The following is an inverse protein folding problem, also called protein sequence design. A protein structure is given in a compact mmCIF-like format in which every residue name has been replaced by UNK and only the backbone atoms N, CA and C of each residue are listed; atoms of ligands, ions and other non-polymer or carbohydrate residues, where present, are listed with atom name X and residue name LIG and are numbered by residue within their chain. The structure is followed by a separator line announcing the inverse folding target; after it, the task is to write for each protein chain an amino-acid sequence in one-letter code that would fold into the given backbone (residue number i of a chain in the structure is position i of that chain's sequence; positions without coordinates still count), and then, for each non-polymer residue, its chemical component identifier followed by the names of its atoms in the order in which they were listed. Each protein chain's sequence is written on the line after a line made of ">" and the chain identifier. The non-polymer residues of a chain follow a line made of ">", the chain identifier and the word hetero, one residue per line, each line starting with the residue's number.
data_IF_978495617137
#
_entry.id   IF_978495617137
#
_cell.length_a   1.000
_cell.length_b   1.000
_cell.length_c   1.000
_cell.angle_alpha   90.00
_cell.angle_beta   90.00
_cell.angle_gamma   90.00
#
_symmetry.space_group_name_H-M   'P 1'
#
loop_
_entity.id
_entity.type
_entity.pdbx_description
1 polymer ?
#
# COMPACT_ATOMS: atom_id res chain seq x y z
N UNK A 1 7.35 -20.95 12.95
CA UNK A 1 6.91 -19.68 12.90
C UNK A 1 4.92 -20.73 12.71
N UNK A 2 4.57 -19.78 13.04
CA UNK A 2 2.81 -20.37 13.02
C UNK A 2 2.03 -19.90 11.87
N UNK A 3 1.34 -20.23 11.56
CA UNK A 3 0.70 -19.48 10.19
C UNK A 3 0.30 -18.09 10.24
N UNK A 4 0.21 -17.18 11.21
CA UNK A 4 -0.37 -16.22 11.67
C UNK A 4 1.11 -15.35 11.81
N UNK A 5 2.34 -15.87 11.84
CA UNK A 5 3.30 -15.16 11.82
C UNK A 5 3.95 -15.35 10.36
N UNK A 6 3.71 -16.20 9.58
CA UNK A 6 3.95 -16.43 8.05
C UNK A 6 2.81 -15.43 7.38
N UNK A 7 1.78 -15.30 7.79
CA UNK A 7 0.92 -14.25 6.95
C UNK A 7 1.01 -13.08 7.39
N UNK A 8 1.98 -12.56 8.61
CA UNK A 8 2.24 -11.08 9.26
C UNK A 8 3.69 -11.15 8.26
N UNK A 9 4.06 -11.87 7.86
CA UNK A 9 5.83 -11.69 7.29
C UNK A 9 5.33 -11.26 5.53
N UNK A 10 3.90 -12.35 5.22
CA UNK A 10 4.04 -11.57 3.64
C UNK A 10 3.71 -10.04 3.82
N UNK A 11 2.63 -9.63 4.53
CA UNK A 11 2.57 -8.23 4.24
C UNK A 11 3.91 -7.41 4.86
N UNK A 12 4.75 -7.73 5.87
CA UNK A 12 6.07 -7.04 6.03
C UNK A 12 6.91 -6.82 4.94
N UNK A 13 6.72 -8.37 4.04
CA UNK A 13 7.58 -8.20 2.89
C UNK A 13 7.16 -7.45 1.53
N UNK A 14 5.94 -7.17 1.17
CA UNK A 14 5.15 -6.90 0.35
C UNK A 14 5.19 -5.31 0.55
N UNK A 15 5.29 -4.64 1.66
CA UNK A 15 6.20 -3.29 1.87
C UNK A 15 7.51 -2.58 1.78
N UNK A 16 8.42 -3.61 2.03
CA UNK A 16 9.72 -3.86 1.50
C UNK A 16 9.67 -3.96 -0.03
N UNK A 17 8.91 -4.36 -0.61
CA UNK A 17 8.97 -4.82 -2.34
C UNK A 17 8.34 -2.83 -2.97
N UNK A 18 7.70 -2.61 -2.43
CA UNK A 18 6.90 -1.68 -2.37
C UNK A 18 7.59 -0.74 -2.39
N UNK A 19 8.55 -0.58 -1.29
CA UNK A 19 8.86 0.99 -0.56
C UNK A 19 10.75 0.29 -1.54
N UNK A 20 10.79 -0.73 -2.00
CA UNK A 20 12.46 -0.86 -3.14
C UNK A 20 11.97 -0.54 -4.26
N UNK A 21 10.73 -0.79 -4.60
CA UNK A 21 10.46 -0.50 -6.55
C UNK A 21 10.80 -1.90 -7.13
N UNK A 22 10.74 -3.17 -5.83
CA UNK A 22 10.87 -4.24 -6.80
C UNK A 22 9.59 -5.05 -7.61
N UNK A 23 9.07 -4.49 -8.06
CA UNK A 23 7.48 -5.04 -8.67
C UNK A 23 8.02 -6.61 -9.08
N UNK A 24 8.88 -6.76 -9.33
CA UNK A 24 9.29 -8.34 -9.93
C UNK A 24 9.45 -9.27 -9.09
N UNK A 25 9.33 -8.39 -7.98
CA UNK A 25 9.14 -9.54 -6.55
C UNK A 25 8.25 -9.86 -6.31
N UNK A 26 7.38 -9.38 -6.51
CA UNK A 26 5.50 -9.36 -6.18
C UNK A 26 4.90 -10.67 -6.14
N UNK A 27 4.85 -11.63 -6.79
CA UNK A 27 4.81 -12.91 -7.23
C UNK A 27 5.26 -13.36 -5.82
N UNK A 28 6.44 -13.25 -5.37
CA UNK A 28 6.90 -14.11 -4.48
C UNK A 28 5.86 -14.25 -2.63
N UNK A 29 4.84 -12.90 -2.65
CA UNK A 29 3.64 -12.21 -1.56
C UNK A 29 2.10 -12.61 -1.89
N UNK A 30 2.01 -12.27 -3.64
CA UNK A 30 0.87 -11.85 -3.66
C UNK A 30 0.61 -12.80 -5.19
N UNK A 31 -0.85 -12.89 -5.11
CA UNK A 31 -1.22 -13.76 -6.69
C UNK A 31 -2.20 -13.01 -6.66
N UNK A 32 -3.39 -13.15 -7.78
CA UNK A 32 -4.64 -12.61 -7.93
C UNK A 32 -4.49 -11.63 -7.83
N UNK A 33 -5.65 -11.13 -7.50
CA UNK A 33 -6.16 -9.62 -7.18
C UNK A 33 -5.21 -8.66 -6.88
N UNK A 34 -5.28 -9.17 -5.63
CA UNK A 34 -3.55 -7.97 -5.16
C UNK A 34 -1.99 -7.90 -6.20
N UNK A 35 -2.22 -9.00 -6.47
CA UNK A 35 -1.05 -8.87 -7.85
C UNK A 35 -1.06 -7.75 -8.73
N UNK A 36 -2.66 -8.10 -9.34
CA UNK A 36 -2.83 -7.13 -10.91
C UNK A 36 -2.93 -6.27 -9.93
N UNK A 37 -3.93 -5.58 -9.10
CA UNK A 37 -4.41 -4.48 -8.85
C UNK A 37 -2.87 -3.90 -8.04
N UNK A 38 -1.88 -3.90 -7.24
CA UNK A 38 -0.74 -3.33 -7.43
C UNK A 38 0.22 -3.39 -8.79
N UNK A 39 0.21 -3.95 -9.31
CA UNK A 39 0.98 -3.58 -11.05
C UNK A 39 -0.17 -2.55 -11.41
N UNK A 40 -1.18 -2.31 -11.42
CA UNK A 40 -2.14 -1.26 -12.07
C UNK A 40 -1.73 -0.53 -11.34
N UNK A 41 -2.05 -0.16 -10.17
CA UNK A 41 -1.68 1.28 -9.52
C UNK A 41 -0.49 1.98 -8.95
N UNK A 42 0.33 1.25 -8.61
CA UNK A 42 1.42 1.47 -7.99
C UNK A 42 2.72 1.98 -9.13
N UNK A 43 2.64 1.99 -10.55
CA UNK A 43 3.40 2.64 -11.19
C UNK A 43 2.72 4.33 -11.29
N UNK A 44 1.30 4.44 -12.10
CA UNK A 44 1.20 5.75 -11.73
C UNK A 44 1.23 6.33 -10.35
N UNK A 45 1.31 6.01 -9.61
CA UNK A 45 1.25 6.10 -8.02
C UNK A 45 2.34 6.49 -7.92
N UNK A 46 3.44 6.42 -8.20
CA UNK A 46 4.65 6.72 -8.31
C UNK A 46 4.99 7.63 -9.38
N UNK A 47 4.79 8.08 -10.21
CA UNK A 47 4.77 9.03 -11.21
C UNK A 47 4.25 10.07 -10.66
N UNK A 48 3.07 10.19 -10.10
CA UNK A 48 2.62 11.08 -9.06
C UNK A 48 3.42 11.88 -7.67
N UNK A 49 3.98 10.81 -6.80
CA UNK A 49 4.85 10.86 -5.52
C UNK A 49 5.85 9.77 -5.99
N UNK A 50 6.95 10.29 -6.92
CA UNK A 50 8.26 9.59 -6.74
C UNK A 50 8.77 8.62 -5.78
N UNK A 51 8.68 9.48 -4.44
CA UNK A 51 9.05 9.47 -3.27
C UNK A 51 8.29 8.41 -2.46
N UNK A 52 7.18 8.06 -3.04
CA UNK A 52 6.18 7.03 -1.97
C UNK A 52 6.77 5.90 -0.94
N UNK A 53 6.03 6.12 0.08
CA UNK A 53 6.93 5.01 0.95
C UNK A 53 5.72 4.84 2.12
N UNK A 54 5.47 3.53 2.24
CA UNK A 54 4.61 2.97 3.31
C UNK A 54 5.67 2.31 4.24
N UNK A 55 5.05 2.54 5.83
CA UNK A 55 5.46 2.44 7.15
C UNK A 55 4.82 1.14 7.88
N UNK A 56 4.89 0.83 8.01
CA UNK A 56 4.10 -0.88 8.77
C UNK A 56 3.96 -0.03 10.31
N UNK A 57 2.46 0.26 10.70
CA UNK A 57 2.49 0.81 12.85
C UNK A 57 2.22 -0.69 12.56
N UNK A 58 1.19 -1.66 12.44
CA UNK A 58 0.49 -2.83 12.96
C UNK A 58 0.37 -3.80 12.20
N UNK A 59 0.48 -5.05 12.52
CA UNK A 59 -0.29 -6.41 11.45
C UNK A 59 -0.41 -7.18 12.76
N UNK A 60 -2.16 -7.85 11.89
CA UNK A 60 -2.81 -8.31 12.90
C UNK A 60 -3.12 -9.59 11.80
N UNK A 61 -3.66 -11.16 12.46
CA UNK A 61 -3.58 -12.12 11.36
C UNK A 61 -4.40 -12.83 12.31
N UNK A 62 -5.41 -13.66 12.05
CA UNK A 62 -6.53 -14.58 12.73
C UNK A 62 -7.00 -15.67 11.24
N UNK A 63 -6.39 -16.40 11.45
CA UNK A 63 -7.01 -17.36 10.58
C UNK A 63 -6.57 -17.17 9.10
N UNK A 64 -7.36 -17.40 7.97
CA UNK A 64 -6.74 -16.39 6.43
C UNK A 64 -6.65 -15.22 5.89
N UNK A 65 -7.36 -14.48 7.09
CA UNK A 65 -7.33 -13.01 7.21
C UNK A 65 -6.00 -12.22 7.86
N UNK A 66 -5.52 -11.28 7.35
CA UNK A 66 -4.34 -10.49 8.00
C UNK A 66 -4.71 -9.06 7.28
N UNK A 67 -4.49 -8.26 8.63
CA UNK A 67 -4.84 -6.43 8.79
C UNK A 67 -3.43 -5.79 8.59
N UNK A 68 -3.20 -5.24 7.49
CA UNK A 68 -1.82 -4.54 7.53
C UNK A 68 -2.33 -2.73 7.53
N UNK A 69 -2.12 -2.18 8.90
CA UNK A 69 -2.13 -1.03 9.12
C UNK A 69 -1.17 -0.15 8.45
N UNK A 70 -1.08 0.86 8.09
CA UNK A 70 0.33 1.70 7.18
C UNK A 70 0.24 3.11 7.72
N UNK A 71 1.58 3.60 7.38
CA UNK A 71 1.33 5.20 7.67
C UNK A 71 1.69 5.38 6.12
N UNK A 72 1.82 6.18 5.66
CA UNK A 72 1.89 6.82 3.75
C UNK A 72 2.25 7.77 3.82
N UNK A 73 3.30 8.13 2.95
CA UNK A 73 4.09 9.13 2.80
C UNK A 73 4.36 9.58 1.13
N UNK A 74 4.59 10.86 0.61
CA UNK A 74 4.58 11.22 -0.63
C UNK A 74 4.79 12.81 -0.76
N UNK A 75 5.45 13.07 -2.18
CA UNK A 75 5.53 14.54 -2.68
C UNK A 75 5.09 14.99 -3.51
N UNK A 76 4.07 15.27 -4.24
CA UNK A 76 3.42 15.64 -5.44
C UNK A 76 4.51 16.23 -6.19
N UNK A 77 5.43 15.38 -7.51
CA UNK A 77 5.76 16.03 -8.39
C UNK A 77 5.39 15.64 -9.79
N UNK A 78 4.25 14.86 -9.62
CA UNK A 78 3.61 14.18 -11.30
C UNK A 78 2.55 14.78 -11.35
N UNK A 79 1.45 15.04 -12.40
CA UNK A 79 0.15 15.48 -12.21
C UNK A 79 -0.43 14.02 -11.47
N UNK A 80 -1.73 14.33 -10.77
CA UNK A 80 -2.71 13.14 -10.06
C UNK A 80 -4.02 13.93 -9.87
N UNK A 81 -4.87 13.13 -9.99
CA UNK A 81 -6.69 13.49 -10.94
C UNK A 81 -6.48 14.89 -11.07
N UNK A 82 -6.15 14.85 -12.18
CA UNK A 82 -6.21 16.56 -12.84
C UNK A 82 -5.53 17.29 -12.25
N UNK A 83 -4.78 17.28 -10.97
CA UNK A 83 -4.21 18.34 -10.27
C UNK A 83 -2.81 18.43 -10.70
N UNK A 84 -1.77 19.84 -11.31
CA UNK A 84 -0.64 19.56 -11.39
C UNK A 84 0.31 19.41 -9.98
N UNK A 85 1.40 19.27 -10.74
CA UNK A 85 2.42 18.96 -9.25
C UNK A 85 2.49 20.12 -8.27
N UNK A 86 2.47 20.24 -7.23
CA UNK A 86 2.21 21.59 -6.36
C UNK A 86 3.79 21.54 -5.60
N UNK A 87 4.55 20.63 -5.32
CA UNK A 87 5.31 20.04 -4.46
C UNK A 87 5.24 19.93 -3.06
N UNK A 88 4.12 20.08 -2.69
CA UNK A 88 3.12 19.94 -1.07
C UNK A 88 3.70 18.34 -0.89
N UNK A 89 3.62 17.55 0.24
CA UNK A 89 4.14 16.44 0.44
C UNK A 89 3.04 16.50 1.89
N UNK A 90 2.18 15.03 1.56
CA UNK A 90 1.41 14.32 2.39
C UNK A 90 2.35 13.17 3.46
N UNK A 91 1.74 13.34 4.60
CA UNK A 91 2.98 12.48 5.37
C UNK A 91 1.57 12.07 6.35
N UNK A 92 2.22 10.58 6.76
CA UNK A 92 1.64 9.60 7.70
C UNK A 92 0.44 10.06 7.78
N UNK A 93 0.09 9.78 6.31
CA UNK A 93 -1.32 9.49 6.13
C UNK A 93 -2.13 7.61 6.49
N UNK A 94 -2.78 7.58 7.10
CA UNK A 94 -3.09 6.01 7.34
C UNK A 94 -3.94 5.07 6.10
N UNK A 95 -3.03 4.22 5.92
CA UNK A 95 -4.37 3.26 5.16
C UNK A 95 -4.21 1.71 5.77
N UNK A 96 -5.41 0.98 5.71
CA UNK A 96 -6.02 0.00 6.15
C UNK A 96 -6.12 -1.08 5.50
N UNK A 97 -5.70 -2.68 5.21
CA UNK A 97 -5.96 -2.98 4.41
C UNK A 97 -6.07 -4.26 4.86
N UNK A 98 -7.03 -5.24 4.91
CA UNK A 98 -7.73 -6.64 5.20
C UNK A 98 -7.80 -7.51 4.07
N UNK A 99 -6.43 -7.76 4.16
CA UNK A 99 -6.19 -9.04 3.15
C UNK A 99 -6.47 -10.80 3.41
N UNK A 100 -6.83 -11.34 2.19
CA UNK A 100 -6.70 -12.91 2.63
C UNK A 100 -5.54 -13.83 1.88
N UNK A 101 -5.77 -14.58 2.63
CA UNK A 101 -4.49 -15.08 2.21
C UNK A 101 -4.90 -16.91 1.45
N UNK A 102 -4.29 -16.94 0.14
CA UNK A 102 -4.48 -18.01 -0.08
C UNK A 102 -3.32 -18.77 -0.74
N UNK A 103 -2.86 -19.86 -0.75
CA UNK A 103 -2.04 -20.92 -1.32
C UNK A 103 -0.78 -19.88 -0.88
N UNK A 104 -0.64 -19.82 0.63
CA UNK A 104 0.79 -18.78 0.94
C UNK A 104 0.61 -18.12 0.17
N UNK A 105 0.30 -17.00 -0.04
CA UNK A 105 -0.16 -15.69 -0.67
C UNK A 105 -1.00 -14.78 -0.66
N UNK A 106 -0.79 -13.37 -0.34
CA UNK A 106 -1.90 -12.02 -0.28
C UNK A 106 -2.69 -12.36 -1.77
N UNK A 107 -4.14 -13.22 -1.85
CA UNK A 107 -5.07 -13.59 -2.92
C UNK A 107 -5.88 -12.05 -3.28
N UNK A 108 -6.78 -11.80 -1.81
CA UNK A 108 -7.63 -10.78 -1.94
C UNK A 108 -7.31 -9.75 -1.17
N UNK A 109 -8.57 -8.23 -0.93
CA UNK A 109 -8.31 -7.95 -0.17
C UNK A 109 -10.11 -7.66 -0.14
N UNK A 110 -10.85 -7.70 1.34
CA UNK A 110 -12.08 -7.73 1.59
C UNK A 110 -12.13 -6.34 1.79
N UNK A 111 -11.27 -5.41 2.36
CA UNK A 111 -11.16 -4.18 2.59
C UNK A 111 -9.86 -3.50 2.30
N UNK A 112 -10.05 -1.92 1.67
CA UNK A 112 -9.10 -1.12 1.62
C UNK A 112 -9.55 0.05 2.21
N UNK A 113 -9.07 0.99 3.05
CA UNK A 113 -9.50 2.25 3.15
C UNK A 113 -7.68 3.11 3.48
N UNK A 114 -8.25 4.14 3.19
CA UNK A 114 -7.46 5.45 3.21
C UNK A 114 -7.86 6.33 3.61
N UNK A 115 -6.98 6.88 4.08
CA UNK A 115 -7.27 8.52 5.05
C UNK A 115 -7.25 9.68 4.20
N UNK A 116 -8.16 9.39 2.67
CA UNK A 116 -7.81 10.64 1.98
C UNK A 116 -8.05 12.02 1.77
N UNK A 117 -9.01 12.10 3.11
CA UNK A 117 -9.41 13.48 3.49
C UNK A 117 -8.32 14.26 4.18
N UNK A 118 -7.39 13.81 4.86
CA UNK A 118 -5.75 13.97 5.14
C UNK A 118 -5.12 14.34 4.15
N UNK A 119 -4.98 12.99 3.48
CA UNK A 119 -3.86 13.41 2.08
C UNK A 119 -4.48 14.79 1.14
N UNK A 120 -5.67 14.98 0.67
CA UNK A 120 -6.03 16.21 -0.03
C UNK A 120 -5.63 17.42 0.99
N UNK A 121 -6.29 17.57 2.02
CA UNK A 121 -5.96 18.83 2.88
C UNK A 121 -4.61 19.02 2.88
N UNK A 122 -3.62 17.55 3.18
CA UNK A 122 -2.00 18.19 3.36
C UNK A 122 -1.58 18.44 2.07
N UNK A 123 -2.22 17.96 1.00
CA UNK A 123 -1.71 18.37 -0.67
C UNK A 123 -2.29 20.24 -0.78
N UNK A 124 -3.06 20.41 -0.12
CA UNK A 124 -3.79 21.54 -0.32
C UNK A 124 -4.83 21.41 -1.65
N UNK A 125 -5.21 20.21 -1.95
CA UNK A 125 -6.43 20.11 -2.83
C UNK A 125 -7.63 19.70 -2.46
N UNK A 126 -8.89 20.10 -2.83
CA UNK A 126 -9.89 20.58 -2.10
C UNK A 126 -10.79 19.25 -2.83
N UNK A 127 -11.55 18.80 -1.47
CA UNK A 127 -12.02 16.89 -1.34
C UNK A 127 -13.34 17.36 -2.40
#
# INVERSE_FOLDING_TARGET
>A
MTPSDESKALVRRLVEIVNARELEALDEVARGQIAEGARAWIGPFRDSFPDFRMEVVDVIAEGEKVVGHFKCSGTHQGEWRGNPPSGRRFEDVDEIYIFRVEDGRLASATAVVEDNLTRLRQLGIEP
#
